data_IF_320067484869
#
_entry.id   IF_320067484869
#
_cell.length_a   1.000
_cell.length_b   1.000
_cell.length_c   1.000
_cell.angle_alpha   90.00
_cell.angle_beta   90.00
_cell.angle_gamma   90.00
#
_symmetry.space_group_name_H-M   'P 1'
#
loop_
_entity.id
_entity.type
_entity.pdbx_description
1 polymer ?
#
# COMPACT_ATOMS: atom_id res chain seq x y z
N UNK A 1 5.35 -13.77 -19.89
CA UNK A 1 4.65 -13.76 -18.72
C UNK A 1 5.11 -12.63 -17.46
N UNK A 2 3.77 -11.99 -16.75
CA UNK A 2 4.19 -11.08 -16.04
C UNK A 2 5.11 -11.22 -15.00
N UNK A 3 6.11 -10.52 -14.83
CA UNK A 3 6.93 -10.64 -13.30
C UNK A 3 5.92 -10.51 -12.45
N UNK A 4 5.79 -11.76 -11.50
CA UNK A 4 5.00 -10.96 -10.41
C UNK A 4 5.79 -10.17 -9.38
N UNK A 5 5.63 -9.29 -9.79
CA UNK A 5 6.71 -8.21 -8.54
C UNK A 5 5.81 -8.05 -7.15
N UNK A 6 6.22 -8.62 -6.20
CA UNK A 6 5.93 -9.12 -4.74
C UNK A 6 5.91 -8.20 -4.53
N UNK A 7 4.16 -7.47 -3.74
CA UNK A 7 4.12 -6.71 -3.71
C UNK A 7 4.33 -6.84 -1.64
N UNK A 8 5.00 -5.77 -0.68
CA UNK A 8 5.80 -5.61 0.07
C UNK A 8 4.99 -5.11 1.40
N UNK A 9 5.14 -6.09 2.59
CA UNK A 9 4.16 -5.48 3.68
C UNK A 9 3.71 -3.95 3.68
N UNK A 10 4.60 -3.30 3.41
CA UNK A 10 4.67 -1.79 3.50
C UNK A 10 3.61 -1.33 2.75
N UNK A 11 3.93 -1.74 1.10
CA UNK A 11 2.73 -1.55 0.18
C UNK A 11 1.65 -1.96 0.48
N UNK A 12 1.37 -2.78 0.94
CA UNK A 12 -0.02 -3.53 1.31
C UNK A 12 -0.93 -2.58 2.43
N UNK A 13 0.11 -2.23 3.35
CA UNK A 13 -0.29 -1.15 4.53
C UNK A 13 -0.60 0.00 3.84
N UNK A 14 -0.11 0.80 2.71
CA UNK A 14 -0.19 1.96 1.91
C UNK A 14 -1.35 1.86 1.66
N UNK A 15 -1.89 0.63 1.18
CA UNK A 15 -2.90 0.23 -0.27
C UNK A 15 -4.28 0.29 1.08
N UNK A 16 -3.81 -0.26 2.29
CA UNK A 16 -5.01 -0.08 3.34
C UNK A 16 -5.02 1.58 3.37
N UNK A 17 -4.37 2.21 3.82
CA UNK A 17 -4.44 3.88 4.67
C UNK A 17 -5.27 4.29 3.84
N UNK A 18 -4.65 4.00 2.16
CA UNK A 18 -5.38 5.16 1.07
C UNK A 18 -6.77 4.61 0.83
N UNK A 19 -7.44 3.45 0.70
CA UNK A 19 -8.29 2.95 0.89
C UNK A 19 -9.37 3.50 2.10
N UNK A 20 -8.92 3.90 3.04
CA UNK A 20 -9.62 4.71 4.12
C UNK A 20 -9.74 5.95 4.06
N UNK A 21 -8.55 6.42 3.33
CA UNK A 21 -7.85 8.13 3.16
C UNK A 21 -7.56 8.63 1.60
N UNK A 22 -8.06 8.73 1.03
CA UNK A 22 -7.97 8.87 0.16
C UNK A 22 -7.52 10.09 -0.13
N UNK A 23 -7.28 11.11 1.14
CA UNK A 23 -6.87 12.92 0.84
C UNK A 23 -5.63 12.96 1.58
N UNK A 24 -4.94 11.51 2.22
CA UNK A 24 -3.68 11.12 2.68
C UNK A 24 -2.64 11.98 1.99
N UNK A 25 -1.78 13.13 2.73
CA UNK A 25 -0.72 13.62 1.95
C UNK A 25 0.18 12.26 2.74
N UNK A 26 1.65 12.35 1.52
CA UNK A 26 2.43 11.40 1.72
C UNK A 26 2.80 11.69 3.27
N UNK A 27 2.94 12.67 4.06
CA UNK A 27 3.60 12.75 5.60
C UNK A 27 2.72 12.28 6.14
N UNK A 28 1.13 12.59 6.10
CA UNK A 28 0.68 11.90 6.79
C UNK A 28 0.43 10.45 7.06
N UNK A 29 0.80 9.96 5.69
CA UNK A 29 0.52 8.66 5.44
C UNK A 29 2.24 7.94 6.79
N UNK A 30 3.28 8.37 6.41
CA UNK A 30 4.43 8.06 6.92
C UNK A 30 4.39 8.32 8.30
N UNK A 31 3.43 9.11 8.68
CA UNK A 31 2.92 8.86 10.54
C UNK A 31 2.00 8.01 10.87
N UNK A 32 1.40 7.67 9.96
CA UNK A 32 -0.19 6.60 10.34
C UNK A 32 1.08 5.17 10.07
N UNK A 33 1.72 4.80 9.29
CA UNK A 33 2.40 4.25 9.27
C UNK A 33 3.48 3.46 9.57
N UNK A 34 4.44 4.67 10.52
CA UNK A 34 5.68 4.76 10.93
C UNK A 34 6.98 4.40 9.73
N UNK A 35 6.78 4.13 8.73
CA UNK A 35 7.39 4.74 7.26
C UNK A 35 8.22 5.83 7.51
N UNK A 36 9.22 6.22 6.89
CA UNK A 36 9.93 7.33 6.50
C UNK A 36 9.55 8.02 5.12
N UNK A 37 9.03 9.44 5.27
CA UNK A 37 8.73 10.00 4.00
C UNK A 37 9.12 9.38 2.43
N UNK A 38 10.44 8.94 2.68
CA UNK A 38 10.99 8.87 1.20
C UNK A 38 10.91 7.26 0.66
N UNK A 39 10.62 6.25 1.98
CA UNK A 39 10.19 4.90 1.91
C UNK A 39 8.51 4.99 1.00
N UNK A 40 7.55 6.46 1.53
CA UNK A 40 6.18 6.06 1.59
C UNK A 40 6.05 6.70 -0.35
N UNK A 41 6.80 7.37 -0.64
CA UNK A 41 7.22 8.04 -2.41
C UNK A 41 7.44 6.73 -2.55
N UNK A 42 8.44 6.15 -2.35
CA UNK A 42 8.88 4.75 -3.14
C UNK A 42 7.83 3.88 -3.54
N UNK A 43 6.93 3.58 -2.26
CA UNK A 43 6.12 2.54 -2.33
C UNK A 43 4.88 3.13 -3.22
N UNK A 44 3.88 4.73 -3.31
CA UNK A 44 3.56 5.26 -4.02
C UNK A 44 3.63 5.35 -5.61
N UNK A 45 4.78 5.09 -5.41
CA UNK A 45 5.46 5.65 -7.33
C UNK A 45 5.37 3.85 -7.19
N UNK A 46 5.94 2.94 -6.79
CA UNK A 46 5.83 1.48 -7.34
C UNK A 46 4.14 0.88 -7.51
N UNK A 47 3.50 1.28 -6.30
CA UNK A 47 1.93 1.08 -6.99
C UNK A 47 1.01 1.78 -7.85
N UNK A 48 1.47 3.12 -8.30
CA UNK A 48 1.28 3.31 -9.28
C UNK A 48 1.71 2.92 -10.72
N UNK A 49 2.85 3.02 -10.56
CA UNK A 49 3.67 2.35 -12.04
C UNK A 49 3.12 1.24 -12.56
N UNK A 50 2.46 0.17 -11.51
CA UNK A 50 1.98 -1.22 -11.93
C UNK A 50 -0.05 -0.97 -11.62
N UNK A 51 -0.41 0.06 -11.97
CA UNK A 51 -1.66 0.41 -11.98
C UNK A 51 -2.87 0.47 -10.62
N UNK A 52 -1.97 -0.21 -9.12
CA UNK A 52 -2.90 0.20 -8.46
C UNK A 52 -3.17 1.20 -7.72
N UNK A 53 -2.45 2.38 -7.89
CA UNK A 53 -2.97 3.50 -7.58
C UNK A 53 -3.06 4.11 -8.37
N UNK A 54 -4.31 5.40 -8.42
CA UNK A 54 -3.95 6.34 -9.39
C UNK A 54 -4.33 7.92 -8.26
N UNK A 55 -3.12 8.61 -8.77
CA UNK A 55 -3.37 10.40 -8.27
C UNK A 55 -4.39 10.98 -9.11
N UNK A 56 -5.29 11.96 -8.14
CA UNK A 56 -5.88 12.68 -8.76
C UNK A 56 -5.92 14.21 -7.97
N UNK A 57 -5.81 14.85 -9.07
CA UNK A 57 -5.50 16.61 -8.93
C UNK A 57 -7.07 17.25 -8.64
N UNK A 58 -7.24 17.58 -7.52
CA UNK A 58 -8.42 18.02 -7.11
C UNK A 58 -7.55 20.00 -7.30
N UNK A 59 -8.08 20.43 -8.81
CA UNK A 59 -7.41 21.60 -8.83
C UNK A 59 -8.92 22.27 -8.97
N UNK A 60 -9.40 22.72 -7.62
CA UNK A 60 -10.41 23.48 -7.92
C UNK A 60 -9.93 24.46 -6.67
N UNK A 61 -9.19 24.51 -5.83
CA UNK A 61 -9.55 26.29 -5.32
C UNK A 61 -7.86 26.56 -5.18
N UNK A 62 -7.72 28.04 -5.40
CA UNK A 62 -6.53 28.91 -5.33
C UNK A 62 -5.41 28.50 -4.32
N UNK A 63 -5.72 27.36 -3.19
CA UNK A 63 -4.52 27.00 -2.46
C UNK A 63 -3.99 25.71 -1.88
N UNK A 64 -2.98 25.70 -2.06
CA UNK A 64 -2.42 23.97 -2.43
C UNK A 64 -3.16 22.81 -2.70
N UNK A 65 -1.93 22.50 -3.87
CA UNK A 65 -2.50 21.22 -4.76
C UNK A 65 -2.29 19.92 -3.28
N UNK A 66 -3.67 19.73 -3.47
CA UNK A 66 -4.21 18.45 -2.38
C UNK A 66 -4.18 16.93 -3.65
N UNK A 67 -3.14 16.47 -3.43
CA UNK A 67 -2.90 15.19 -4.04
C UNK A 67 -3.48 14.18 -3.25
N UNK A 68 -4.70 13.53 -4.07
CA UNK A 68 -5.60 12.80 -3.34
C UNK A 68 -4.94 11.24 -4.34
N UNK A 69 -4.51 10.51 -3.46
CA UNK A 69 -4.49 8.80 -4.13
C UNK A 69 -5.94 7.97 -3.91
N UNK A 70 -5.89 7.37 -4.96
CA UNK A 70 -7.01 6.70 -5.26
C UNK A 70 -7.04 5.44 -5.55
N UNK A 71 -7.59 4.01 -5.21
CA UNK A 71 -7.00 2.67 -5.27
C UNK A 71 -8.15 2.67 -6.65
N UNK A 72 -7.29 1.61 -7.45
CA UNK A 72 -8.32 1.36 -8.98
C UNK A 72 -8.82 0.41 -8.46
N UNK A 73 -9.32 -0.23 -9.38
CA UNK A 73 -11.08 -1.54 -9.38
C UNK A 73 -9.56 -2.83 -9.56
N UNK A 74 -8.73 -2.19 -9.99
CA UNK A 74 -7.30 -3.25 -10.06
C UNK A 74 -7.04 -3.53 -8.93
N UNK A 75 -6.37 -2.04 -8.41
CA UNK A 75 -5.88 -2.36 -7.13
C UNK A 75 -6.53 -3.08 -5.63
N UNK A 76 -7.86 -2.65 -5.86
CA UNK A 76 -8.84 -3.06 -4.68
C UNK A 76 -8.88 -4.76 -5.09
N UNK A 77 -9.15 -5.74 -6.06
CA UNK A 77 -8.96 -7.06 -6.09
C UNK A 77 -7.67 -7.54 -6.14
N UNK A 78 -6.71 -7.04 -6.39
CA UNK A 78 -5.35 -7.44 -6.52
C UNK A 78 -4.65 -7.34 -4.92
N UNK A 79 -5.10 -6.26 -4.24
CA UNK A 79 -5.19 -6.14 -2.67
C UNK A 79 -5.87 -7.48 -1.55
N UNK A 80 -7.10 -7.38 -1.91
CA UNK A 80 -7.44 -8.92 -1.71
C UNK A 80 -7.13 -10.15 -1.57
N UNK A 81 -6.72 -10.04 -2.77
CA UNK A 81 -5.75 -11.53 -3.43
C UNK A 81 -4.04 -11.77 -2.59
N UNK A 82 -3.75 -10.61 -2.67
CA UNK A 82 -2.57 -10.45 -1.83
C UNK A 82 -2.29 -10.87 -0.54
N UNK A 83 -3.29 -9.88 0.16
CA UNK A 83 -3.86 -10.08 1.95
C UNK A 83 -4.02 -11.47 2.02
N UNK A 84 -4.86 -12.79 1.69
CA UNK A 84 -5.04 -13.63 1.98
C UNK A 84 -3.27 -14.73 1.76
N UNK A 85 -3.00 -14.25 0.47
CA UNK A 85 -1.58 -14.99 0.45
C UNK A 85 -0.89 -14.73 1.38
N UNK A 86 -0.60 -13.45 1.89
CA UNK A 86 0.05 -13.09 2.69
C UNK A 86 -0.50 -13.70 4.82
N UNK A 87 -1.48 -13.52 4.67
CA UNK A 87 -1.93 -14.32 5.71
C UNK A 87 -1.76 -15.99 5.74
N UNK A 88 -1.49 -16.75 5.11
CA UNK A 88 -1.10 -18.00 4.35
C UNK A 88 0.08 -17.79 4.97
N UNK A 89 0.94 -17.24 4.35
CA UNK A 89 2.71 -17.47 4.62
C UNK A 89 2.84 -16.92 5.99
N UNK A 90 2.26 -16.19 6.68
CA UNK A 90 2.57 -15.50 8.32
C UNK A 90 1.83 -16.42 9.00
N UNK A 91 1.32 -17.03 8.60
CA UNK A 91 0.72 -18.58 9.82
C UNK A 91 1.75 -19.41 9.39
N UNK A 92 2.06 -20.21 8.27
CA UNK A 92 3.27 -21.20 8.20
C UNK A 92 4.46 -20.69 8.91
N UNK A 93 4.99 -19.22 8.62
CA UNK A 93 5.77 -18.57 9.67
C UNK A 93 5.65 -18.29 11.14
N UNK A 94 4.58 -18.13 11.14
CA UNK A 94 4.38 -18.69 12.95
C UNK A 94 4.40 -19.95 13.40
N UNK A 95 3.46 -20.96 12.65
CA UNK A 95 3.79 -22.12 13.09
C UNK A 95 5.11 -22.82 13.04
N UNK A 96 6.01 -22.20 12.09
CA UNK A 96 7.51 -22.83 12.17
C UNK A 96 8.17 -22.32 13.43
N UNK A 97 8.37 -20.43 13.91
CA UNK A 97 8.95 -20.67 14.55
C UNK A 97 8.18 -20.84 16.30
N UNK A 98 6.80 -20.98 16.19
CA UNK A 98 6.52 -22.03 17.30
C UNK A 98 7.31 -23.19 18.07
N UNK A 99 7.36 -24.11 16.35
CA UNK A 99 8.48 -25.82 16.38
C UNK A 99 9.28 -25.32 16.57
N UNK A 100 10.37 -24.18 17.46
CA UNK A 100 11.31 -23.92 17.79
C UNK A 100 11.57 -23.81 19.43
N UNK A 101 10.44 -23.48 19.96
CA UNK A 101 9.63 -23.29 21.16
C UNK A 101 9.13 -24.78 22.19
N UNK A 102 8.05 -25.41 21.53
CA UNK A 102 7.79 -26.90 21.60
C UNK A 102 9.32 -27.41 21.85
#
# INVERSE_FOLDING_TARGET
>A
MRKSQRITEDQLDLMHIIERDANASQRQIAKKTGLSIGKVNYCLKALIDIGFIKIDNFSKSTQKINYAYILTPKGIQEKAIITKQFIIKKKQEYDKLNSYID
#
